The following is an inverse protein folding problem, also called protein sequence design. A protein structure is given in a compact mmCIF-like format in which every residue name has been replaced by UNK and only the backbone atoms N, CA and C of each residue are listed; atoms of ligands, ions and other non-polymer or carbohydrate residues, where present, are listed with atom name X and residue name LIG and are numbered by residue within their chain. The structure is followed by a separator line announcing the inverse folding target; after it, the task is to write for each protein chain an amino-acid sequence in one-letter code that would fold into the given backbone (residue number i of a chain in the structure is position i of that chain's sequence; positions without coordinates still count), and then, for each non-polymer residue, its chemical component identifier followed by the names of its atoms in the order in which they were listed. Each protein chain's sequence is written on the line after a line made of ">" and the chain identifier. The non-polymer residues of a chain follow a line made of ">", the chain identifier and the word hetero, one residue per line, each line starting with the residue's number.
data_IF_987380320998
#
_entry.id   IF_987380320998
#
_cell.length_a   1.000
_cell.length_b   1.000
_cell.length_c   1.000
_cell.angle_alpha   90.00
_cell.angle_beta   90.00
_cell.angle_gamma   90.00
#
_symmetry.space_group_name_H-M   'P 1'
#
loop_
_entity.id
_entity.type
_entity.pdbx_description
1 polymer ?
#
# COMPACT_ATOMS: atom_id res chain seq x y z
N UNK A 1 0.83 -44.81 -16.62
CA UNK A 1 1.25 -43.64 -17.82
C UNK A 1 1.75 -42.58 -16.67
N UNK A 2 3.10 -42.12 -17.21
CA UNK A 2 3.29 -40.70 -17.59
C UNK A 2 2.19 -39.33 -18.34
N UNK A 3 2.47 -37.98 -18.33
CA UNK A 3 3.91 -37.29 -18.36
C UNK A 3 3.39 -36.52 -17.76
N UNK A 4 4.78 -35.75 -17.42
CA UNK A 4 5.32 -34.78 -17.78
C UNK A 4 5.00 -33.61 -18.14
N UNK A 5 5.59 -32.55 -18.36
CA UNK A 5 6.84 -31.85 -17.67
C UNK A 5 6.96 -30.44 -17.06
N UNK A 6 8.14 -30.26 -15.88
CA UNK A 6 8.99 -29.23 -15.84
C UNK A 6 8.93 -28.16 -17.10
N UNK A 7 9.31 -26.76 -16.44
CA UNK A 7 10.97 -25.46 -16.80
C UNK A 7 11.00 -24.77 -15.96
N UNK A 8 11.21 -24.67 -14.96
CA UNK A 8 12.79 -24.40 -15.15
C UNK A 8 13.28 -22.32 -14.81
N UNK A 9 13.50 -21.68 -14.19
CA UNK A 9 14.69 -20.68 -14.13
C UNK A 9 15.31 -20.65 -12.42
N UNK A 10 16.33 -21.27 -12.14
CA UNK A 10 17.83 -21.02 -11.82
C UNK A 10 18.26 -19.96 -11.17
N UNK A 11 18.55 -20.70 -9.66
CA UNK A 11 18.96 -19.62 -9.11
C UNK A 11 20.46 -19.32 -9.79
N UNK A 12 21.20 -18.22 -8.98
CA UNK A 12 22.72 -17.78 -9.43
C UNK A 12 23.53 -17.49 -8.07
N UNK A 13 24.05 -18.85 -8.17
CA UNK A 13 25.11 -18.46 -6.83
C UNK A 13 26.42 -18.00 -7.39
N UNK A 14 26.96 -16.77 -6.98
CA UNK A 14 28.37 -16.62 -7.15
C UNK A 14 29.17 -16.82 -5.78
N UNK A 15 30.03 -18.00 -5.93
CA UNK A 15 31.06 -18.30 -4.76
C UNK A 15 32.03 -17.20 -5.32
N UNK A 16 33.02 -16.85 -3.92
CA UNK A 16 33.97 -16.03 -4.04
C UNK A 16 35.85 -17.01 -3.78
N UNK A 17 36.56 -16.83 -4.53
CA UNK A 17 37.53 -17.62 -5.44
C UNK A 17 38.83 -17.29 -3.98
N UNK A 18 39.16 -18.01 -3.16
CA UNK A 18 40.41 -18.64 -2.68
C UNK A 18 41.22 -17.35 -2.23
N UNK A 19 41.96 -18.54 -1.31
CA UNK A 19 43.39 -18.32 -0.55
C UNK A 19 44.38 -16.84 -0.20
N UNK A 20 45.22 -16.90 0.97
CA UNK A 20 45.99 -17.80 1.67
C UNK A 20 45.83 -17.79 3.25
N UNK A 21 46.46 -18.61 4.00
CA UNK A 21 47.40 -19.14 4.95
C UNK A 21 47.62 -17.83 5.61
N UNK A 22 48.45 -17.85 6.81
CA UNK A 22 49.31 -19.24 7.75
C UNK A 22 48.64 -19.21 9.19
N UNK A 23 49.23 -19.66 9.99
CA UNK A 23 49.44 -21.28 10.42
C UNK A 23 49.88 -21.78 11.87
N UNK A 24 49.51 -22.81 12.55
CA UNK A 24 49.92 -23.54 13.73
C UNK A 24 48.74 -23.60 14.74
N UNK A 25 48.85 -24.80 16.03
CA UNK A 25 49.45 -25.81 16.04
C UNK A 25 49.60 -26.33 16.99
N UNK A 26 48.94 -27.99 17.34
CA UNK A 26 49.36 -29.05 18.03
C UNK A 26 48.44 -29.32 19.09
N UNK A 27 47.74 -29.90 20.24
CA UNK A 27 48.60 -31.47 19.67
C UNK A 27 47.29 -32.45 20.62
N UNK A 28 47.45 -33.45 20.42
CA UNK A 28 47.05 -34.92 20.93
C UNK A 28 45.83 -35.69 20.81
N UNK A 29 46.53 -37.21 20.94
CA UNK A 29 45.93 -38.55 21.27
C UNK A 29 44.82 -38.90 20.55
N UNK A 30 45.54 -40.10 19.73
CA UNK A 30 44.92 -41.75 19.93
C UNK A 30 43.69 -42.07 19.23
N UNK A 31 43.72 -42.69 18.30
CA UNK A 31 43.66 -44.12 17.62
C UNK A 31 41.81 -44.67 17.70
N UNK A 32 41.66 -44.77 17.06
CA UNK A 32 40.59 -46.09 16.68
C UNK A 32 40.25 -46.27 15.45
N UNK A 33 40.84 -47.72 14.56
CA UNK A 33 40.78 -48.01 13.50
C UNK A 33 39.53 -49.50 13.09
N UNK A 34 38.45 -49.01 12.74
CA UNK A 34 37.84 -50.07 11.71
C UNK A 34 37.32 -49.38 10.60
N UNK A 35 37.60 -50.19 9.55
CA UNK A 35 36.95 -49.11 8.31
C UNK A 35 35.81 -50.68 7.70
N UNK A 36 34.73 -49.50 7.18
CA UNK A 36 34.07 -50.54 5.89
C UNK A 36 33.04 -49.39 5.56
N UNK A 37 32.89 -49.02 4.30
CA UNK A 37 32.13 -48.74 3.61
C UNK A 37 31.26 -47.47 3.91
N UNK A 38 31.29 -46.31 2.91
CA UNK A 38 30.49 -45.95 2.15
C UNK A 38 28.92 -46.03 2.04
N UNK A 39 28.35 -44.53 2.35
CA UNK A 39 27.17 -44.28 0.99
C UNK A 39 27.24 -42.68 1.23
N UNK A 40 26.81 -42.06 0.87
CA UNK A 40 26.72 -40.62 0.70
C UNK A 40 25.08 -40.63 0.89
N UNK A 41 24.13 -40.03 1.38
CA UNK A 41 22.91 -38.73 1.21
C UNK A 41 23.04 -37.59 1.44
N UNK A 42 23.36 -36.22 0.78
CA UNK A 42 23.17 -35.05 0.97
C UNK A 42 21.52 -34.93 0.87
N UNK A 43 21.26 -34.45 1.81
CA UNK A 43 19.93 -32.97 1.58
C UNK A 43 19.68 -32.28 3.35
N UNK A 44 20.40 -31.85 4.02
CA UNK A 44 20.81 -31.05 4.88
C UNK A 44 20.42 -29.58 5.03
N UNK A 45 19.33 -29.26 3.84
CA UNK A 45 18.93 -27.73 3.42
C UNK A 45 18.21 -27.44 4.72
N UNK A 46 19.42 -26.11 5.01
CA UNK A 46 19.70 -25.38 6.37
C UNK A 46 18.77 -24.23 5.29
N UNK A 47 17.14 -23.75 5.86
CA UNK A 47 16.47 -22.73 5.54
C UNK A 47 17.13 -21.81 6.38
N UNK A 48 17.67 -21.11 5.50
CA UNK A 48 18.02 -19.27 6.34
C UNK A 48 16.35 -18.97 6.37
N UNK A 49 16.39 -18.76 7.76
CA UNK A 49 14.91 -18.06 8.56
C UNK A 49 14.71 -16.67 7.94
N UNK A 50 14.47 -16.43 6.72
CA UNK A 50 13.83 -15.15 6.29
C UNK A 50 13.22 -14.65 6.94
N UNK A 51 13.66 -13.38 7.91
CA UNK A 51 13.04 -12.59 9.02
C UNK A 51 11.83 -11.94 8.65
N UNK A 52 10.38 -12.84 8.63
CA UNK A 52 8.98 -12.10 7.96
C UNK A 52 8.71 -11.27 9.94
N UNK A 53 8.82 -9.48 9.37
CA UNK A 53 8.61 -8.42 10.54
C UNK A 53 7.22 -8.11 9.78
N UNK A 54 6.06 -7.64 11.18
CA UNK A 54 4.70 -7.55 10.89
C UNK A 54 5.08 -6.16 12.27
N UNK A 55 4.37 -4.90 11.36
CA UNK A 55 3.70 -4.16 12.11
C UNK A 55 2.41 -3.44 11.77
N UNK A 56 1.64 -3.12 13.08
CA UNK A 56 0.68 -2.35 12.78
C UNK A 56 0.30 -0.80 12.74
N UNK A 57 0.15 0.12 12.20
CA UNK A 57 0.19 1.12 11.99
C UNK A 57 -1.54 1.59 11.81
N UNK A 58 -1.92 2.64 12.78
CA UNK A 58 -3.02 3.40 12.57
C UNK A 58 -2.93 4.58 12.55
N UNK A 59 -4.09 5.26 11.10
CA UNK A 59 -3.78 6.07 10.57
C UNK A 59 -5.17 7.21 11.36
N UNK A 60 -4.97 8.00 11.98
CA UNK A 60 -5.79 9.12 13.11
C UNK A 60 -5.82 10.17 12.80
N UNK A 61 -7.16 11.24 12.71
CA UNK A 61 -7.22 12.22 12.30
C UNK A 61 -8.73 12.85 11.72
N UNK A 62 -9.08 13.55 11.93
CA UNK A 62 -10.57 14.71 11.84
C UNK A 62 -11.50 13.51 10.31
N UNK A 63 -12.44 14.05 9.85
CA UNK A 63 -13.27 13.76 9.00
C UNK A 63 -12.95 14.17 7.90
N UNK A 64 -12.66 13.81 6.46
CA UNK A 64 -12.53 14.47 5.38
C UNK A 64 -10.96 15.28 4.98
N UNK A 65 -9.98 14.68 5.86
CA UNK A 65 -8.27 15.04 5.90
C UNK A 65 -8.05 14.08 4.84
N UNK A 66 -8.84 13.42 4.43
CA UNK A 66 -7.61 12.31 3.44
C UNK A 66 -6.96 11.58 4.01
N UNK A 67 -7.20 10.68 4.53
CA UNK A 67 -7.02 9.34 5.41
C UNK A 67 -6.31 8.19 4.39
N UNK A 68 -7.65 7.92 4.46
CA UNK A 68 -7.68 6.82 3.36
C UNK A 68 -6.78 7.00 1.52
N UNK A 69 -7.67 8.48 1.51
CA UNK A 69 -6.57 8.58 0.22
C UNK A 69 -5.08 8.82 0.32
N UNK A 70 -4.75 9.04 1.43
CA UNK A 70 -2.90 8.74 1.64
C UNK A 70 -2.68 7.23 1.50
N UNK A 71 -3.73 6.50 2.27
CA UNK A 71 -3.35 5.09 2.46
C UNK A 71 -3.36 4.50 0.69
N UNK A 72 -4.36 5.06 0.21
CA UNK A 72 -4.98 3.95 -1.41
C UNK A 72 -3.61 4.48 -2.27
N UNK A 73 -3.09 5.94 -1.89
CA UNK A 73 -2.17 6.26 -3.05
C UNK A 73 -0.77 6.13 -2.29
N UNK A 74 -0.26 5.45 -1.20
CA UNK A 74 0.75 4.74 -0.98
C UNK A 74 0.38 3.29 -1.57
N UNK A 75 -0.64 2.62 -0.96
CA UNK A 75 -0.70 1.07 -1.51
C UNK A 75 -0.62 0.66 -2.58
N UNK A 76 -1.76 1.39 -3.41
CA UNK A 76 -1.93 1.11 -5.11
C UNK A 76 -1.76 2.30 -6.11
N UNK A 77 -1.43 3.36 -5.74
CA UNK A 77 -1.24 4.96 -6.44
C UNK A 77 -2.20 5.32 -7.45
N UNK A 78 -3.66 4.78 -6.55
CA UNK A 78 -4.58 5.52 -6.84
C UNK A 78 -5.34 6.57 -5.80
N UNK A 79 -5.58 7.66 -6.49
CA UNK A 79 -6.50 8.67 -6.49
C UNK A 79 -8.27 8.81 -6.81
N UNK A 80 -9.16 8.45 -5.33
CA UNK A 80 -10.43 8.94 -6.29
C UNK A 80 -10.92 10.43 -6.03
N UNK A 81 -11.89 11.25 -6.70
CA UNK A 81 -12.36 12.47 -5.39
C UNK A 81 -13.47 12.47 -4.96
N UNK A 82 -14.25 11.12 -5.54
CA UNK A 82 -15.27 11.09 -4.74
C UNK A 82 -15.22 10.73 -3.42
N UNK A 83 -15.78 11.56 -2.13
CA UNK A 83 -15.62 10.68 -0.70
C UNK A 83 -16.65 9.51 -0.33
N UNK A 84 -16.23 8.60 0.20
CA UNK A 84 -17.10 7.79 0.80
C UNK A 84 -16.55 7.86 2.58
N UNK A 85 -17.53 7.93 3.34
CA UNK A 85 -17.12 7.91 4.90
C UNK A 85 -16.63 5.93 4.88
N UNK A 86 -15.72 6.22 5.64
CA UNK A 86 -15.53 5.17 6.24
C UNK A 86 -14.98 4.95 7.20
N UNK A 87 -15.89 3.67 8.13
CA UNK A 87 -16.12 3.15 9.00
C UNK A 87 -14.57 2.50 9.94
N UNK A 88 -14.45 1.49 9.42
CA UNK A 88 -12.74 0.88 9.52
C UNK A 88 -12.33 0.01 8.51
N UNK A 89 -11.06 0.48 7.58
CA UNK A 89 -10.95 -0.93 6.83
C UNK A 89 -9.19 -1.22 7.29
N UNK A 90 -8.70 -2.44 7.13
CA UNK A 90 -7.95 -3.23 7.20
C UNK A 90 -7.17 -3.77 5.79
N UNK A 91 -5.45 -2.23 5.66
CA UNK A 91 -5.31 -2.54 4.26
C UNK A 91 -3.92 -3.31 4.97
N UNK A 92 -3.62 -4.37 3.66
CA UNK A 92 -2.51 -4.72 4.23
C UNK A 92 -1.46 -4.40 2.82
N UNK A 93 -0.12 -4.26 3.30
CA UNK A 93 1.10 -4.15 2.23
C UNK A 93 2.63 -4.78 2.83
N UNK A 94 2.64 -6.05 2.21
CA UNK A 94 3.87 -7.00 2.25
C UNK A 94 5.18 -5.76 1.16
N UNK A 95 6.24 -6.01 2.08
CA UNK A 95 7.47 -5.19 1.11
C UNK A 95 8.64 -6.00 1.38
N UNK A 96 9.52 -5.78 0.52
CA UNK A 96 10.90 -6.39 0.88
C UNK A 96 12.13 -4.82 0.42
N UNK A 97 12.70 -5.23 2.27
CA UNK A 97 13.53 -4.23 2.20
C UNK A 97 14.98 -4.74 2.84
N UNK A 98 16.20 -4.95 2.28
CA UNK A 98 17.20 -5.27 2.65
C UNK A 98 17.70 -6.82 2.72
N UNK A 99 16.68 -7.15 2.29
CA UNK A 99 16.22 -8.63 2.15
C UNK A 99 15.27 -9.15 3.56
N UNK A 100 14.89 -8.57 3.88
CA UNK A 100 13.68 -8.69 5.33
C UNK A 100 12.39 -8.50 4.48
N UNK A 101 11.38 -9.40 4.83
CA UNK A 101 9.84 -9.22 4.39
C UNK A 101 9.04 -8.40 5.56
N UNK A 102 9.10 -7.18 5.15
CA UNK A 102 7.87 -6.26 6.38
C UNK A 102 6.73 -6.57 5.63
N UNK A 103 5.84 -7.22 6.49
CA UNK A 103 4.16 -6.58 6.57
C UNK A 103 3.77 -5.75 7.09
N UNK A 104 3.29 -4.71 6.63
CA UNK A 104 2.62 -3.76 6.92
C UNK A 104 0.75 -3.85 6.90
N UNK A 105 0.79 -3.89 8.58
CA UNK A 105 -1.18 -3.95 8.47
C UNK A 105 -1.68 -2.24 9.15
N UNK A 106 -2.50 -1.34 7.81
CA UNK A 106 -2.62 -0.38 7.97
C UNK A 106 -4.15 -0.14 8.10
N UNK A 107 -4.51 0.23 9.35
CA UNK A 107 -5.59 0.59 9.90
C UNK A 107 -6.17 2.25 9.44
N UNK A 108 -6.90 2.00 8.48
CA UNK A 108 -7.83 3.11 8.07
C UNK A 108 -8.74 3.39 9.00
N UNK A 109 -9.15 4.05 9.77
CA UNK A 109 -10.59 4.79 10.84
C UNK A 109 -11.25 5.64 10.52
N UNK A 110 -12.39 5.63 10.72
CA UNK A 110 -13.63 6.84 10.60
C UNK A 110 -12.84 8.05 11.70
N UNK A 111 -12.83 9.20 10.47
CA UNK A 111 -12.80 10.85 11.44
C UNK A 111 -13.85 11.05 12.22
N UNK A 112 -14.61 9.96 12.43
CA UNK A 112 -15.43 10.21 13.41
C UNK A 112 -15.80 8.89 14.69
N UNK A 113 -15.12 9.44 15.41
CA UNK A 113 -15.28 8.14 16.64
C UNK A 113 -16.37 8.10 17.31
N UNK A 114 -17.03 7.93 16.91
CA UNK A 114 -18.70 7.78 17.74
C UNK A 114 -18.87 7.13 18.66
N UNK A 115 -17.47 6.08 19.05
CA UNK A 115 -17.42 4.86 20.10
C UNK A 115 -16.12 5.18 20.70
N UNK A 116 -15.85 5.56 21.92
CA UNK A 116 -14.51 6.21 22.59
C UNK A 116 -13.72 4.63 22.85
N UNK A 117 -14.50 3.16 23.08
CA UNK A 117 -14.05 2.37 23.38
C UNK A 117 -13.04 1.09 21.99
N UNK A 118 -13.86 1.98 20.75
CA UNK A 118 -12.95 1.48 19.35
C UNK A 118 -11.93 2.27 19.28
N UNK A 119 -12.11 3.47 19.40
CA UNK A 119 -10.28 4.10 19.57
C UNK A 119 -9.67 3.61 20.56
N UNK A 120 -9.67 3.73 21.95
CA UNK A 120 -9.16 2.85 22.87
C UNK A 120 -8.65 1.76 22.04
N UNK A 121 -9.21 0.57 21.65
CA UNK A 121 -8.86 -0.40 21.21
C UNK A 121 -8.14 -0.34 20.20
N UNK A 122 -7.95 0.47 19.06
CA UNK A 122 -7.40 0.37 17.82
C UNK A 122 -5.85 1.30 18.12
N UNK A 123 -6.02 2.34 19.45
CA UNK A 123 -4.85 2.99 19.91
C UNK A 123 -3.79 2.06 20.53
N UNK A 124 -4.61 1.25 21.56
CA UNK A 124 -3.99 0.09 22.35
C UNK A 124 -3.02 -1.10 21.44
N UNK A 125 -3.90 -1.59 20.27
CA UNK A 125 -3.25 -2.47 19.82
C UNK A 125 -2.12 -1.84 18.16
N UNK A 126 -2.19 -0.28 18.23
CA UNK A 126 -1.32 -0.21 17.43
C UNK A 126 0.58 -0.23 17.44
N UNK A 127 1.35 -0.51 16.75
CA UNK A 127 3.14 -0.38 16.55
C UNK A 127 3.42 1.26 16.32
N UNK A 128 2.39 1.87 15.34
CA UNK A 128 2.81 3.24 15.26
C UNK A 128 1.70 3.98 14.88
N UNK A 129 1.52 5.28 14.53
CA UNK A 129 1.00 5.80 14.65
C UNK A 129 1.00 6.89 13.17
N UNK A 130 0.04 7.19 12.97
CA UNK A 130 0.03 8.53 11.27
C UNK A 130 -1.21 9.36 11.96
N UNK A 131 -1.05 10.72 11.98
CA UNK A 131 -1.76 11.50 12.60
C UNK A 131 -2.31 12.30 11.29
N UNK A 132 -3.45 12.07 10.83
CA UNK A 132 -3.29 13.53 9.34
C UNK A 132 -4.37 14.39 9.97
N UNK A 133 -4.05 15.72 9.24
CA UNK A 133 -4.72 16.68 9.29
C UNK A 133 -4.80 17.19 7.89
N UNK A 134 -5.77 18.56 7.91
CA UNK A 134 -6.19 19.13 6.58
C UNK A 134 -5.34 20.55 6.31
N UNK A 135 -4.20 21.12 5.62
CA UNK A 135 -3.39 22.16 5.95
C UNK A 135 -4.21 23.44 6.16
N UNK A 136 -5.51 23.38 5.61
CA UNK A 136 -6.81 24.56 5.22
C UNK A 136 -7.50 24.40 6.13
N UNK A 137 -7.89 23.49 7.27
CA UNK A 137 -8.51 23.82 8.28
C UNK A 137 -8.08 23.74 9.87
N UNK A 138 -7.56 24.68 10.59
CA UNK A 138 -6.77 24.80 11.65
C UNK A 138 -7.56 23.64 13.18
N UNK A 139 -8.87 23.50 13.02
CA UNK A 139 -9.79 22.73 13.58
C UNK A 139 -9.30 20.99 13.45
N UNK A 140 -8.90 20.58 12.57
CA UNK A 140 -8.56 19.40 12.14
C UNK A 140 -6.72 18.83 13.09
N UNK A 141 -5.98 20.32 13.00
CA UNK A 141 -4.63 20.20 13.60
C UNK A 141 -4.99 20.13 15.45
N UNK A 142 -5.76 20.89 15.68
CA UNK A 142 -6.37 20.83 17.21
C UNK A 142 -6.70 19.47 17.38
N UNK A 143 -7.78 18.51 16.95
CA UNK A 143 -7.85 17.29 16.89
C UNK A 143 -6.32 16.35 16.81
N UNK A 144 -5.55 16.49 15.71
CA UNK A 144 -4.33 15.88 15.89
C UNK A 144 -3.28 16.05 17.42
N UNK A 145 -3.69 16.94 17.84
CA UNK A 145 -3.39 17.24 19.20
C UNK A 145 -3.76 16.48 20.51
N UNK A 146 -5.11 16.66 20.39
CA UNK A 146 -6.03 16.43 21.12
C UNK A 146 -5.81 14.04 20.93
N UNK A 147 -5.61 13.46 19.95
CA UNK A 147 -5.41 11.95 19.73
C UNK A 147 -3.92 12.45 20.19
N UNK A 148 -2.65 12.62 20.01
CA UNK A 148 -1.63 13.12 20.29
C UNK A 148 -1.77 12.90 21.77
N UNK A 149 -2.09 13.02 22.28
CA UNK A 149 -2.07 13.07 23.99
C UNK A 149 -2.99 12.22 24.99
N UNK A 150 -3.93 11.45 23.72
CA UNK A 150 -4.67 9.96 23.96
C UNK A 150 -3.65 9.12 23.81
N UNK A 151 -2.95 9.22 22.38
CA UNK A 151 -1.77 8.12 22.36
C UNK A 151 -0.81 8.35 23.82
N UNK A 152 -0.05 9.19 23.63
CA UNK A 152 0.83 9.07 24.69
C UNK A 152 0.25 8.96 26.04
N UNK A 153 -0.68 9.04 26.60
CA UNK A 153 -1.23 8.47 27.48
C UNK A 153 -1.35 7.34 27.98
N UNK A 154 -1.90 6.65 27.15
CA UNK A 154 -2.31 5.23 26.46
C UNK A 154 -1.21 4.34 26.15
N UNK A 155 -0.27 4.83 25.82
CA UNK A 155 1.02 3.69 25.14
C UNK A 155 2.40 4.46 25.70
N UNK A 156 2.56 5.63 25.96
CA UNK A 156 3.72 6.33 26.28
C UNK A 156 4.56 6.39 24.81
N UNK A 157 5.75 6.42 25.28
CA UNK A 157 6.48 6.92 24.17
C UNK A 157 6.44 6.02 22.67
N UNK A 158 5.72 6.03 21.96
CA UNK A 158 5.43 5.14 20.83
C UNK A 158 5.83 6.02 19.05
N UNK A 159 6.20 5.39 18.14
CA UNK A 159 6.29 5.98 16.91
C UNK A 159 5.21 6.78 16.40
N UNK A 160 5.42 8.35 16.39
CA UNK A 160 4.34 9.00 15.40
C UNK A 160 4.77 9.75 14.23
N UNK A 161 3.98 9.88 13.29
CA UNK A 161 4.06 11.14 11.90
C UNK A 161 3.20 11.50 12.17
N UNK A 162 3.44 13.05 11.91
CA UNK A 162 1.98 13.96 11.46
C UNK A 162 2.13 14.51 10.39
N UNK A 163 0.77 14.28 9.62
CA UNK A 163 0.98 14.64 8.38
C UNK A 163 -0.28 15.56 7.79
N UNK A 164 0.50 16.85 7.39
CA UNK A 164 -0.47 18.26 6.62
C UNK A 164 -0.59 17.26 5.44
N UNK A 165 -1.90 17.49 5.55
CA UNK A 165 -2.44 16.87 3.70
C UNK A 165 -3.46 17.99 3.64
N UNK A 166 -2.93 18.20 1.12
CA UNK A 166 -4.37 19.01 0.70
C UNK A 166 -3.47 20.12 0.73
N UNK A 167 -1.81 19.80 0.80
CA UNK A 167 -0.48 21.01 0.06
C UNK A 167 -1.28 21.80 -1.48
N UNK A 168 -2.16 20.80 -2.48
CA UNK A 168 -2.41 21.35 -3.92
C UNK A 168 -3.73 21.93 -3.75
N UNK A 169 -4.10 22.03 -2.33
CA UNK A 169 -5.62 23.04 -2.05
C UNK A 169 -4.91 24.54 -1.55
N UNK A 170 -3.67 24.85 -1.51
CA UNK A 170 -2.98 25.94 -0.53
C UNK A 170 -3.57 27.11 -1.60
N UNK A 171 -4.19 27.60 -1.29
CA UNK A 171 -4.33 29.59 -1.48
C UNK A 171 -3.54 30.19 -0.55
N UNK A 172 -3.63 31.72 -1.51
CA UNK A 172 -2.54 32.40 -0.24
C UNK A 172 -2.44 32.59 0.81
N UNK A 173 -3.43 32.26 1.29
CA UNK A 173 -3.30 32.23 2.95
C UNK A 173 -3.32 30.61 3.73
N UNK A 174 -2.75 30.26 3.74
CA UNK A 174 -2.56 28.98 5.36
C UNK A 174 -3.97 29.44 6.37
N UNK A 175 -4.60 28.65 6.94
CA UNK A 175 -5.14 28.50 8.07
C UNK A 175 -3.97 28.28 9.18
N UNK A 176 -3.23 26.64 8.67
CA UNK A 176 -2.27 26.77 9.25
C UNK A 176 -0.90 26.68 8.98
N UNK A 177 -0.62 27.73 9.73
CA UNK A 177 1.44 28.30 9.47
C UNK A 177 2.26 26.90 9.70
N UNK A 178 2.84 26.41 8.42
CA UNK A 178 3.57 25.05 7.95
C UNK A 178 4.57 25.50 8.87
N UNK A 179 5.55 26.39 8.95
CA UNK A 179 6.51 26.14 10.02
C UNK A 179 6.88 26.11 11.56
N UNK A 180 5.63 26.72 12.22
CA UNK A 180 5.60 26.73 13.70
C UNK A 180 5.13 25.47 13.78
N UNK A 181 4.20 25.32 12.86
CA UNK A 181 3.91 23.71 13.12
C UNK A 181 4.90 22.34 12.91
N UNK A 182 5.43 22.95 12.18
CA UNK A 182 7.07 22.01 11.72
C UNK A 182 7.67 21.72 12.65
N UNK A 183 8.18 23.10 13.31
CA UNK A 183 8.88 23.68 14.74
C UNK A 183 8.29 22.33 16.26
N UNK A 184 6.64 22.59 16.09
CA UNK A 184 6.19 22.41 17.09
C UNK A 184 6.54 20.67 17.10
N UNK A 185 5.80 19.85 16.23
CA UNK A 185 5.99 18.38 16.02
C UNK A 185 7.54 18.19 15.86
N UNK A 186 8.11 18.42 15.45
CA UNK A 186 9.45 17.96 15.43
C UNK A 186 10.62 18.29 16.33
N UNK A 187 10.42 19.54 16.99
CA UNK A 187 11.08 19.95 18.28
C UNK A 187 10.94 19.54 19.62
N UNK A 188 9.42 19.68 19.80
CA UNK A 188 8.71 20.47 21.04
C UNK A 188 7.68 18.79 21.23
N UNK A 189 7.62 17.72 20.12
CA UNK A 189 7.02 16.78 20.55
C UNK A 189 7.58 15.52 19.97
N UNK A 190 9.32 15.75 19.38
CA UNK A 190 9.81 14.68 18.87
C UNK A 190 9.30 13.96 18.29
N UNK A 191 8.15 14.05 17.30
CA UNK A 191 7.76 13.06 16.34
C UNK A 191 8.28 13.41 14.77
N UNK A 192 7.89 12.94 14.04
CA UNK A 192 8.08 13.10 12.53
C UNK A 192 7.20 13.80 12.04
N UNK A 193 7.37 15.11 11.36
CA UNK A 193 6.42 15.49 10.10
C UNK A 193 6.69 15.75 8.74
N UNK A 194 5.50 15.30 7.66
CA UNK A 194 5.35 15.40 6.54
C UNK A 194 4.37 16.12 6.03
N UNK A 195 4.73 17.35 5.04
CA UNK A 195 3.09 17.37 4.39
C UNK A 195 2.96 16.78 2.53
N UNK A 196 1.66 16.78 2.50
CA UNK A 196 1.55 16.02 1.63
C UNK A 196 0.37 16.61 0.51
N UNK A 197 0.54 16.19 -0.78
CA UNK A 197 -0.81 15.84 -1.60
C UNK A 197 -1.15 14.83 -1.81
N UNK A 198 -2.29 13.92 -1.42
CA UNK A 198 -2.98 12.48 -1.54
C UNK A 198 -3.67 12.23 -2.87
N UNK A 199 -3.60 13.42 -3.60
CA UNK A 199 -4.34 13.85 -5.07
C UNK A 199 -3.10 13.92 -6.11
N UNK A 200 -1.90 14.84 -6.35
CA UNK A 200 -0.75 14.76 -6.74
C UNK A 200 0.26 13.85 -6.31
N UNK A 201 0.07 12.70 -5.52
CA UNK A 201 0.54 12.16 -4.89
C UNK A 201 2.11 12.65 -4.16
N UNK A 202 1.87 13.97 -4.08
CA UNK A 202 3.12 14.34 -3.43
C UNK A 202 3.22 13.84 -2.11
N UNK A 203 4.49 13.54 -1.61
CA UNK A 203 5.26 13.22 -0.35
C UNK A 203 4.90 12.23 0.38
N UNK A 204 3.67 11.54 0.43
CA UNK A 204 3.66 9.80 -0.36
C UNK A 204 4.32 9.07 0.39
N UNK A 205 5.33 8.59 -0.34
CA UNK A 205 6.38 7.36 0.30
C UNK A 205 7.34 8.23 1.78
N UNK A 206 7.33 9.25 1.80
CA UNK A 206 8.39 10.10 2.65
C UNK A 206 7.44 10.06 4.28
N UNK A 207 6.28 10.14 4.25
CA UNK A 207 5.57 9.69 5.46
C UNK A 207 5.63 8.15 5.83
N UNK A 208 5.68 7.40 4.93
CA UNK A 208 6.59 5.96 5.86
C UNK A 208 7.77 5.65 5.56
N UNK A 209 8.41 6.18 5.17
CA UNK A 209 10.18 6.85 5.09
C UNK A 209 10.50 7.25 7.09
N UNK A 210 9.77 8.33 7.69
CA UNK A 210 9.35 9.22 8.53
C UNK A 210 9.14 8.19 9.30
N UNK A 211 8.48 7.14 9.59
CA UNK A 211 7.39 6.52 10.00
C UNK A 211 8.47 5.48 10.49
N UNK A 212 9.48 5.08 9.87
CA UNK A 212 10.38 3.40 9.96
C UNK A 212 11.61 4.72 11.27
N UNK A 213 11.72 5.65 10.37
CA UNK A 213 12.89 6.63 11.13
C UNK A 213 12.63 6.39 12.92
N UNK A 214 11.41 6.92 12.84
CA UNK A 214 10.58 7.04 14.30
C UNK A 214 10.75 5.88 14.89
N UNK A 215 10.51 5.28 14.31
CA UNK A 215 10.56 3.40 14.97
C UNK A 215 12.06 2.93 15.16
N UNK A 216 12.85 3.79 14.64
CA UNK A 216 14.53 3.36 14.88
C UNK A 216 14.92 1.99 14.05
N UNK A 217 13.78 1.72 13.07
CA UNK A 217 13.91 0.61 11.83
C UNK A 217 14.99 1.38 11.54
N UNK A 218 16.23 0.55 11.01
CA UNK A 218 17.42 1.12 10.44
C UNK A 218 17.37 0.43 9.22
N UNK A 219 15.96 0.73 8.17
CA UNK A 219 15.87 0.48 6.58
C UNK A 219 16.36 1.47 5.96
N UNK A 220 17.10 1.07 5.09
CA UNK A 220 17.65 2.01 3.51
C UNK A 220 16.56 1.39 2.78
N UNK A 221 15.60 2.01 3.00
CA UNK A 221 13.94 2.05 2.13
C UNK A 221 15.14 2.19 0.08
N UNK A 222 15.29 0.81 -0.21
CA UNK A 222 16.30 1.10 -1.79
C UNK A 222 14.72 1.64 -2.64
N UNK A 223 15.58 1.76 -3.83
CA UNK A 223 14.53 2.07 -4.98
C UNK A 223 13.58 1.37 -5.28
N UNK A 224 13.03 0.11 -4.54
CA UNK A 224 12.30 -0.67 -4.77
C UNK A 224 10.56 -0.03 -4.50
N UNK A 225 10.85 1.17 -3.99
CA UNK A 225 9.57 1.58 -3.98
C UNK A 225 9.29 2.04 -5.08
N UNK A 226 10.19 2.70 -5.81
CA UNK A 226 10.22 3.55 -7.07
C UNK A 226 9.78 2.21 -8.16
N UNK A 227 10.30 0.89 -7.93
CA UNK A 227 9.93 -0.44 -8.51
C UNK A 227 8.73 -1.37 -8.70
N UNK A 228 7.74 -0.43 -7.98
CA UNK A 228 6.78 -1.30 -7.85
C UNK A 228 5.58 -1.17 -8.83
N UNK A 229 6.04 -0.46 -9.62
CA UNK A 229 5.09 -0.15 -11.42
C UNK A 229 4.18 -1.20 -11.55
N UNK A 230 4.55 -2.58 -11.94
CA UNK A 230 4.56 -3.61 -11.92
C UNK A 230 4.45 -5.14 -11.30
N UNK A 231 3.32 -5.27 -10.90
CA UNK A 231 2.55 -6.80 -10.32
C UNK A 231 1.58 -6.43 -9.04
N UNK A 232 -0.06 -7.12 -9.53
CA UNK A 232 -0.54 -7.30 -11.35
C UNK A 232 -2.08 -6.99 -10.61
N UNK A 233 -2.91 -6.37 -11.35
CA UNK A 233 -4.03 -6.15 -11.71
C UNK A 233 -4.16 -6.83 -12.83
N UNK A 234 -5.31 -7.75 -12.77
CA UNK A 234 -5.80 -8.18 -14.68
C UNK A 234 -6.21 -6.76 -15.26
N UNK A 235 -5.73 -6.77 -16.54
CA UNK A 235 -6.31 -5.39 -17.32
C UNK A 235 -7.95 -5.60 -17.24
N UNK A 236 -8.62 -4.14 -16.77
CA UNK A 236 -10.18 -4.36 -17.04
C UNK A 236 -10.50 -4.42 -18.45
N UNK A 237 -11.02 -5.43 -18.57
CA UNK A 237 -12.03 -6.00 -19.90
C UNK A 237 -13.02 -5.07 -20.57
N UNK A 238 -12.76 -3.84 -20.74
CA UNK A 238 -13.36 -3.15 -21.70
C UNK A 238 -13.35 -2.59 -23.00
N UNK A 239 -14.27 -3.50 -23.65
CA UNK A 239 -15.31 -3.55 -24.62
C UNK A 239 -14.98 -2.33 -26.08
N UNK A 240 -14.74 -2.76 -27.19
CA UNK A 240 -13.94 -1.91 -27.68
C UNK A 240 -15.55 -1.03 -28.41
N UNK A 241 -14.93 0.43 -28.27
CA UNK A 241 -16.10 1.45 -28.84
C UNK A 241 -15.13 1.87 -30.75
N UNK A 242 -15.98 0.79 -31.70
CA UNK A 242 -15.89 1.92 -32.79
C UNK A 242 -14.57 2.64 -33.61
N UNK A 243 -13.93 1.49 -34.32
CA UNK A 243 -13.35 2.07 -35.33
C UNK A 243 -14.68 2.44 -36.38
N UNK A 244 -14.86 3.65 -37.23
CA UNK A 244 -15.66 3.97 -38.07
C UNK A 244 -15.76 3.20 -39.17
N UNK A 245 -16.43 2.05 -39.49
CA UNK A 245 -16.72 1.25 -40.73
C UNK A 245 -18.07 1.89 -41.22
N UNK A 246 -18.16 2.27 -42.69
CA UNK A 246 -19.70 3.03 -43.07
C UNK A 246 -20.00 1.06 -43.90
N UNK A 247 -21.15 0.67 -42.96
CA UNK A 247 -21.84 -0.84 -43.47
C UNK A 247 -23.14 -0.03 -44.16
N UNK A 248 -22.42 -0.58 -45.28
CA UNK A 248 -23.70 -0.31 -46.57
C UNK A 248 -24.75 -1.58 -46.33
N UNK A 249 -25.62 -1.38 -46.13
CA UNK A 249 -27.11 -2.50 -45.89
C UNK A 249 -26.93 -3.31 -47.29
N UNK A 250 -27.46 -4.72 -47.07
CA UNK A 250 -27.04 -5.74 -48.02
C UNK A 250 -28.74 -5.47 -48.48
N UNK A 251 -29.09 -6.00 -50.08
CA UNK A 251 -30.32 -5.84 -50.66
C UNK A 251 -31.70 -6.59 -49.89
N UNK A 252 -31.19 -7.50 -49.08
CA UNK A 252 -32.21 -8.00 -48.47
C UNK A 252 -32.29 -7.68 -47.26
N UNK A 253 -31.58 -6.96 -46.77
CA UNK A 253 -31.77 -5.59 -45.46
C UNK A 253 -32.64 -4.63 -45.99
N UNK A 254 -33.01 -4.46 -46.96
CA UNK A 254 -33.29 -2.99 -47.19
C UNK A 254 -35.07 -3.63 -47.45
N UNK A 255 -34.71 -4.50 -48.52
CA UNK A 255 -36.55 -5.22 -48.59
C UNK A 255 -37.06 -5.40 -47.05
N UNK A 256 -36.51 -5.85 -46.26
CA UNK A 256 -36.58 -6.47 -44.95
C UNK A 256 -37.86 -5.15 -44.36
N UNK A 257 -36.61 -4.10 -44.41
CA UNK A 257 -37.19 -2.74 -44.00
C UNK A 257 -38.21 -1.92 -44.42
N UNK A 258 -38.51 -2.19 -46.16
CA UNK A 258 -39.38 -1.56 -46.87
C UNK A 258 -40.92 -2.40 -46.02
N UNK A 259 -40.78 -4.14 -45.82
CA UNK A 259 -42.04 -4.72 -45.14
C UNK A 259 -42.35 -4.31 -43.88
N UNK A 260 -41.35 -3.96 -43.11
CA UNK A 260 -42.24 -3.62 -41.87
C UNK A 260 -42.48 -1.60 -41.91
N UNK A 261 -41.99 -1.12 -42.94
CA UNK A 261 -42.53 0.14 -43.14
C UNK A 261 -44.16 0.54 -43.57
N UNK A 262 -43.84 -0.80 -44.47
CA UNK A 262 -45.88 -1.13 -44.95
C UNK A 262 -46.71 -1.66 -44.05
N UNK A 263 -46.00 -2.67 -43.27
CA UNK A 263 -47.06 -3.16 -42.07
C UNK A 263 -47.07 -2.22 -41.36
N UNK A 264 -46.72 -1.00 -41.00
CA UNK A 264 -46.85 0.00 -40.19
C UNK A 264 -47.62 1.07 -40.55
N UNK A 265 -47.99 1.29 -41.66
CA UNK A 265 -49.16 2.14 -42.67
C UNK A 265 -50.15 1.79 -42.36
N UNK A 266 -50.38 0.42 -42.83
CA UNK A 266 -51.92 -0.46 -42.88
C UNK A 266 -52.16 -0.31 -41.44
N UNK A 267 -52.08 -0.22 -40.29
CA UNK A 267 -52.24 0.26 -38.98
C UNK A 267 -52.50 1.26 -38.39
N UNK A 268 -52.26 2.25 -38.61
CA UNK A 268 -52.94 3.65 -38.87
C UNK A 268 -54.31 3.79 -39.17
N UNK A 269 -54.82 3.50 -40.32
CA UNK A 269 -55.89 3.58 -40.93
C UNK A 269 -57.08 3.01 -40.71
N UNK A 270 -57.63 2.09 -39.26
CA UNK A 270 -58.85 1.67 -38.73
C UNK A 270 -58.79 1.62 -37.19
N UNK A 271 -58.84 2.52 -36.53
CA UNK A 271 -59.75 2.80 -35.87
C UNK A 271 -60.83 3.83 -35.69
N UNK A 272 -62.32 3.89 -35.91
CA UNK A 272 -63.05 5.08 -35.70
C UNK A 272 -63.80 4.46 -34.91
N UNK A 273 -64.00 5.13 -33.72
CA UNK A 273 -65.14 4.71 -32.63
C UNK A 273 -65.70 6.56 -32.14
N UNK A 274 -67.21 6.45 -33.00
CA UNK A 274 -68.15 7.45 -32.61
C UNK A 274 -68.34 8.57 -33.62
#
# INVERSE_FOLDING_TARGET
>A
MMKGRHQFRRRFSLQPSAHLKEDGQEDGTTKNVRNDRLSESDSGGGKSSESSIRHKIVVMGAAKVGKSAIINQFLYATFTPKYKRTVEEMHHGDFSVSGIHLTLDILDTSGSYEFPAMRDLSIKSADAFVLVYDVNDSSTFLEVKTLRAQILSTKGAVPIVVVGNKIDLVEAEQEVETESTRELVTMKWENGFVEVSAKENLNISQVFKELLIQAKLKYNLSPALQRRRRQSLPPPQHINSRSSSTHVPSPAQLQHLQQIRERSESKRNSCILS
#
